data_IF_905311216215
#
_entry.id   IF_905311216215
#
_cell.length_a   1.000
_cell.length_b   1.000
_cell.length_c   1.000
_cell.angle_alpha   90.00
_cell.angle_beta   90.00
_cell.angle_gamma   90.00
#
_symmetry.space_group_name_H-M   'P 1'
#
loop_
_entity.id
_entity.type
_entity.pdbx_description
1 polymer ?
#
# COMPACT_ATOMS: atom_id res chain seq x y z
N UNK A 1 17.57 4.04 26.69
CA UNK A 1 17.50 4.68 25.86
C UNK A 1 18.34 4.80 24.69
N UNK A 2 18.35 4.33 23.40
CA UNK A 2 18.71 4.29 21.97
C UNK A 2 19.02 5.26 21.55
N UNK A 3 20.53 6.66 21.52
CA UNK A 3 20.74 7.77 21.25
C UNK A 3 20.82 7.40 19.94
N UNK A 4 20.30 8.49 19.10
CA UNK A 4 21.03 8.37 17.39
C UNK A 4 22.06 8.96 17.60
N UNK A 5 22.98 8.03 16.99
CA UNK A 5 24.34 8.43 16.75
C UNK A 5 24.91 8.31 15.51
N UNK A 6 26.33 8.19 15.04
CA UNK A 6 26.67 8.67 13.93
C UNK A 6 26.70 6.76 13.00
N UNK A 7 26.03 5.74 13.69
CA UNK A 7 26.27 4.60 13.16
C UNK A 7 24.52 3.90 13.43
N UNK A 8 23.84 4.87 13.47
CA UNK A 8 22.38 4.84 13.27
C UNK A 8 21.77 4.74 11.98
N UNK A 9 21.15 3.12 11.70
CA UNK A 9 20.73 3.31 10.41
C UNK A 9 19.23 4.09 10.01
N UNK A 10 19.29 4.92 8.86
CA UNK A 10 18.32 5.06 8.71
C UNK A 10 17.30 4.32 8.13
N UNK A 11 15.67 4.30 8.14
CA UNK A 11 14.99 3.94 7.20
C UNK A 11 13.66 5.34 7.10
N UNK A 12 12.71 5.33 6.11
CA UNK A 12 11.72 6.21 5.81
C UNK A 12 10.64 6.14 5.19
N UNK A 13 10.02 6.61 5.33
CA UNK A 13 8.42 6.63 4.62
C UNK A 13 8.55 7.77 3.27
N UNK A 14 8.23 7.67 2.32
CA UNK A 14 7.70 9.11 1.50
C UNK A 14 6.44 8.83 0.63
N UNK A 15 5.66 10.11 0.79
CA UNK A 15 4.13 10.43 0.38
C UNK A 15 4.04 11.62 0.21
N UNK A 16 3.23 12.51 -0.34
CA UNK A 16 2.63 13.63 -0.61
C UNK A 16 1.99 14.23 0.30
N UNK A 17 1.70 13.17 1.41
CA UNK A 17 1.40 13.88 2.81
C UNK A 17 1.68 12.94 3.66
N UNK A 18 2.57 12.95 3.83
CA UNK A 18 3.18 12.26 5.22
C UNK A 18 2.27 11.68 7.00
N UNK A 19 1.74 10.89 6.89
CA UNK A 19 1.64 10.69 8.35
C UNK A 19 2.34 10.02 9.35
N UNK A 20 2.05 9.73 10.66
CA UNK A 20 3.20 9.59 11.59
C UNK A 20 2.99 7.88 12.14
N UNK A 21 2.05 7.41 11.71
CA UNK A 21 1.95 5.65 11.92
C UNK A 21 2.96 4.73 11.96
N UNK A 22 3.69 5.21 10.58
CA UNK A 22 4.78 4.45 10.10
C UNK A 22 5.80 4.94 11.16
N UNK A 23 6.14 6.33 11.74
CA UNK A 23 7.28 6.43 12.67
C UNK A 23 6.93 5.36 14.09
N UNK A 24 5.62 5.83 14.47
CA UNK A 24 5.23 5.23 15.86
C UNK A 24 5.85 3.48 15.78
N UNK A 25 5.20 2.69 14.63
CA UNK A 25 5.42 1.57 14.45
C UNK A 25 6.74 1.06 14.49
N UNK A 26 7.56 1.57 13.70
CA UNK A 26 8.64 1.09 13.45
C UNK A 26 9.32 1.46 14.93
N UNK A 27 9.77 3.11 14.76
CA UNK A 27 10.50 3.10 16.12
C UNK A 27 10.13 2.60 17.24
N UNK A 28 8.75 2.10 17.66
CA UNK A 28 8.40 0.97 18.55
C UNK A 28 8.83 -0.36 18.39
N UNK A 29 9.55 -0.54 17.08
CA UNK A 29 9.37 -1.95 16.99
C UNK A 29 11.03 -1.97 16.93
N UNK A 30 11.77 -1.00 16.45
CA UNK A 30 13.63 -0.75 17.01
C UNK A 30 13.94 -0.91 18.20
N UNK A 31 12.96 0.46 19.30
CA UNK A 31 13.46 -0.07 20.20
C UNK A 31 13.38 -1.42 21.43
N UNK A 32 12.12 -1.62 20.83
CA UNK A 32 11.79 -3.27 21.61
C UNK A 32 12.68 -3.88 20.99
N UNK A 33 13.67 -4.03 19.91
CA UNK A 33 14.55 -4.92 19.69
C UNK A 33 16.04 -4.73 19.63
N UNK A 34 16.02 -3.20 20.47
CA UNK A 34 17.13 -2.80 20.66
C UNK A 34 17.99 -2.71 19.71
N UNK A 35 17.43 -2.48 18.04
CA UNK A 35 18.07 -1.96 17.28
C UNK A 35 18.46 -0.84 17.19
N UNK A 36 19.60 -0.09 16.65
CA UNK A 36 20.67 1.36 16.42
C UNK A 36 19.50 1.39 15.27
N UNK A 37 18.49 1.74 15.12
CA UNK A 37 17.53 2.35 13.66
C UNK A 37 16.50 3.34 14.48
N UNK A 38 16.60 4.27 12.97
CA UNK A 38 15.57 4.88 13.19
C UNK A 38 14.74 5.43 11.84
N UNK A 39 13.34 5.85 12.46
CA UNK A 39 12.28 5.41 11.17
C UNK A 39 11.51 6.79 11.07
N UNK A 40 11.82 7.36 10.27
CA UNK A 40 11.20 8.92 9.68
C UNK A 40 10.03 9.35 8.29
N UNK A 41 8.82 9.53 8.46
CA UNK A 41 8.41 9.69 7.61
C UNK A 41 8.17 11.27 6.89
N UNK A 42 8.44 11.77 5.59
CA UNK A 42 8.66 12.44 5.20
C UNK A 42 7.53 12.92 3.70
N UNK A 43 7.05 13.99 3.55
CA UNK A 43 6.38 14.85 2.84
C UNK A 43 7.03 15.39 1.68
N UNK A 44 6.75 14.74 0.34
CA UNK A 44 7.60 15.16 -0.79
C UNK A 44 6.78 15.61 -2.16
N UNK A 45 7.34 16.17 -2.94
CA UNK A 45 6.68 16.35 -4.05
C UNK A 45 7.40 15.85 -5.58
N UNK A 46 8.28 15.50 -5.24
CA UNK A 46 9.23 15.19 -6.28
C UNK A 46 9.92 13.28 -5.58
N UNK A 47 9.72 12.56 -6.32
CA UNK A 47 9.70 11.31 -5.89
C UNK A 47 11.38 10.71 -6.57
N UNK A 48 11.79 11.37 -7.87
CA UNK A 48 12.99 11.31 -8.31
C UNK A 48 14.38 11.97 -7.25
N UNK A 49 13.45 12.96 -6.96
CA UNK A 49 14.98 13.56 -6.00
C UNK A 49 15.05 12.96 -4.59
N UNK A 50 14.00 12.61 -4.35
CA UNK A 50 13.56 11.44 -2.85
C UNK A 50 14.72 10.53 -2.88
N UNK A 51 14.73 9.57 -4.08
CA UNK A 51 15.38 8.42 -4.16
C UNK A 51 16.96 8.45 -4.40
N UNK A 52 17.18 9.98 -5.22
CA UNK A 52 18.48 10.42 -5.08
C UNK A 52 18.99 10.67 -3.58
N UNK A 53 18.12 11.37 -2.95
CA UNK A 53 18.87 11.72 -1.46
C UNK A 53 18.80 10.33 -0.53
N UNK A 54 18.22 9.41 -0.90
CA UNK A 54 18.19 8.17 -0.20
C UNK A 54 19.54 6.97 -0.45
N UNK A 55 20.06 7.27 -2.18
CA UNK A 55 21.34 6.63 -1.92
C UNK A 55 22.64 8.10 -1.54
N UNK A 56 22.50 9.02 -1.24
CA UNK A 56 23.29 9.91 -1.15
C UNK A 56 23.68 9.66 0.51
N UNK A 57 22.45 9.78 1.20
CA UNK A 57 22.35 9.48 2.30
C UNK A 57 22.58 8.30 3.35
N UNK A 58 22.75 7.05 2.37
CA UNK A 58 22.78 5.73 2.79
C UNK A 58 21.61 5.29 3.74
N UNK A 59 20.29 5.79 3.19
CA UNK A 59 19.30 4.93 3.67
C UNK A 59 18.72 3.86 3.36
N UNK A 60 18.71 3.13 4.50
CA UNK A 60 18.98 1.62 3.98
C UNK A 60 17.49 0.99 3.31
N UNK A 61 16.63 1.89 3.52
CA UNK A 61 15.49 1.00 2.88
C UNK A 61 14.33 1.95 2.93
N UNK A 62 12.84 2.47 2.35
CA UNK A 62 11.93 3.07 2.23
C UNK A 62 10.46 2.70 2.16
N UNK A 63 9.98 2.53 2.56
CA UNK A 63 8.95 2.65 2.39
C UNK A 63 7.85 3.84 1.24
N UNK A 64 6.85 3.55 -0.05
CA UNK A 64 6.13 4.04 -0.56
C UNK A 64 4.82 4.38 -0.58
N UNK A 65 4.49 5.52 -0.17
CA UNK A 65 2.55 5.32 -0.36
C UNK A 65 2.23 6.49 -1.29
N UNK A 66 0.73 6.82 -1.34
CA UNK A 66 -0.14 7.68 -2.22
C UNK A 66 0.85 9.02 -2.43
N UNK A 67 1.33 9.31 -3.48
CA UNK A 67 0.74 8.72 -5.12
C UNK A 67 1.45 7.96 -5.91
N UNK A 68 3.31 8.17 -4.95
CA UNK A 68 4.38 7.72 -5.56
C UNK A 68 4.40 5.77 -5.98
N UNK A 69 3.91 4.96 -5.94
CA UNK A 69 3.83 3.93 -5.80
C UNK A 69 3.85 3.16 -7.00
N UNK A 70 3.93 3.76 -8.21
CA UNK A 70 3.57 3.68 -9.42
C UNK A 70 4.93 4.54 -10.39
N UNK A 71 4.84 5.81 -9.80
CA UNK A 71 6.22 6.51 -10.02
C UNK A 71 8.12 6.08 -9.53
N UNK A 72 7.85 5.52 -8.63
CA UNK A 72 8.73 4.66 -7.96
C UNK A 72 9.82 3.98 -8.72
N UNK A 73 9.01 3.27 -10.01
CA UNK A 73 9.81 2.27 -10.38
C UNK A 73 11.05 2.82 -11.82
N UNK A 74 10.31 4.22 -12.03
CA UNK A 74 11.23 4.77 -13.03
C UNK A 74 13.06 4.94 -11.92
N UNK A 75 13.00 5.09 -10.98
CA UNK A 75 14.25 5.19 -10.18
C UNK A 75 15.15 3.92 -9.20
N UNK A 76 14.29 3.28 -9.69
CA UNK A 76 14.88 1.52 -9.07
C UNK A 76 15.99 0.97 -9.85
N UNK A 77 16.95 -0.12 -9.32
CA UNK A 77 17.76 -0.26 -10.25
C UNK A 77 17.57 -1.67 -10.94
N UNK A 78 16.53 -2.64 -10.23
CA UNK A 78 15.60 -3.74 -10.50
C UNK A 78 14.84 -3.97 -10.16
N UNK A 79 13.97 -4.52 -11.32
CA UNK A 79 12.23 -5.03 -10.96
C UNK A 79 11.74 -6.57 -11.40
N UNK A 80 11.59 -6.69 -10.57
CA UNK A 80 11.39 -8.51 -10.61
C UNK A 80 10.29 -8.48 -11.12
N UNK A 81 10.04 -9.79 -11.36
CA UNK A 81 8.54 -10.06 -12.39
C UNK A 81 7.94 -9.85 -11.63
N UNK A 82 7.64 -10.32 -10.49
CA UNK A 82 6.52 -9.79 -9.59
C UNK A 82 5.71 -8.41 -9.64
N UNK A 83 7.08 -7.97 -9.12
CA UNK A 83 6.81 -6.33 -8.85
C UNK A 83 6.37 -5.36 -10.51
N UNK A 84 7.12 -6.05 -11.54
CA UNK A 84 6.87 -5.63 -13.02
C UNK A 84 5.45 -5.84 -13.42
N UNK A 85 4.87 -7.14 -13.17
CA UNK A 85 3.54 -7.48 -13.25
C UNK A 85 2.83 -6.51 -12.41
N UNK A 86 2.50 -6.57 -11.25
CA UNK A 86 2.02 -5.78 -10.56
C UNK A 86 2.16 -3.81 -11.00
N UNK A 87 2.99 -3.59 -11.15
CA UNK A 87 3.10 -1.97 -12.09
C UNK A 87 3.45 -1.04 -10.63
N UNK A 88 3.74 -1.63 -9.54
CA UNK A 88 3.64 -0.70 -8.55
C UNK A 88 4.65 -1.30 -7.28
N UNK A 89 5.09 -0.47 -6.66
CA UNK A 89 6.02 -0.87 -5.64
C UNK A 89 5.44 0.11 -4.30
N UNK A 90 5.86 -0.55 -2.96
CA UNK A 90 5.42 0.15 -1.72
C UNK A 90 6.74 0.01 -0.62
N UNK A 91 7.50 -0.71 -1.11
CA UNK A 91 8.94 -0.72 -0.42
C UNK A 91 10.01 -1.03 -1.37
N UNK A 92 11.04 -0.47 -0.93
CA UNK A 92 12.47 -0.50 -0.99
C UNK A 92 13.39 -0.64 -0.62
N UNK A 93 13.92 -1.45 -0.83
CA UNK A 93 15.51 -2.43 -0.55
C UNK A 93 16.68 -1.48 -0.42
N UNK A 94 17.30 -0.44 -0.02
CA UNK A 94 18.83 -0.08 -0.83
C UNK A 94 19.86 -0.78 0.03
N UNK A 95 20.47 -1.63 -0.98
CA UNK A 95 21.69 -2.77 -0.75
C UNK A 95 22.82 -1.59 -1.61
N UNK A 96 23.57 -1.23 -0.31
CA UNK A 96 24.59 -0.35 -0.99
C UNK A 96 24.55 0.73 -2.33
N UNK A 97 23.55 1.39 -2.67
CA UNK A 97 22.74 2.29 -3.19
C UNK A 97 22.69 1.22 -4.65
N UNK A 98 22.13 -0.09 -4.65
CA UNK A 98 21.53 -1.13 -5.46
C UNK A 98 19.98 -0.89 -5.09
N UNK A 99 19.06 -0.36 -5.75
CA UNK A 99 17.42 -0.16 -4.98
C UNK A 99 16.77 -0.98 -5.62
N UNK A 100 16.00 -2.38 -4.84
CA UNK A 100 15.10 -3.16 -4.89
C UNK A 100 13.89 -2.91 -4.61
N UNK A 101 12.85 -2.68 -5.35
CA UNK A 101 11.61 -2.66 -5.28
C UNK A 101 10.53 -4.15 -4.48
N UNK A 102 9.93 -3.84 -3.98
CA UNK A 102 8.95 -4.81 -3.30
C UNK A 102 7.69 -4.47 -3.08
N UNK A 103 6.32 -5.48 -3.18
CA UNK A 103 5.46 -4.94 -3.38
C UNK A 103 4.60 -5.90 -2.08
N UNK A 104 4.70 -5.34 -0.83
CA UNK A 104 3.73 -5.99 0.27
C UNK A 104 2.70 -6.17 0.37
N UNK A 105 1.61 -5.16 -0.15
CA UNK A 105 0.19 -5.02 0.07
C UNK A 105 0.01 -6.34 -1.16
N UNK A 106 0.80 -6.50 -2.34
CA UNK A 106 0.06 -7.80 -3.15
C UNK A 106 -0.24 -9.02 -2.02
N UNK A 107 0.95 -9.13 -1.32
CA UNK A 107 1.30 -10.64 -0.19
C UNK A 107 -0.43 -10.23 0.48
N UNK A 108 -0.12 -9.27 1.30
CA UNK A 108 -1.41 -9.11 2.15
C UNK A 108 -3.01 -9.40 1.30
N UNK A 109 -2.72 -8.49 -0.19
CA UNK A 109 -4.06 -8.71 -1.09
C UNK A 109 -4.32 -10.03 -1.12
N UNK A 110 -3.52 -10.62 -1.36
CA UNK A 110 -3.77 -12.37 -1.44
C UNK A 110 -4.01 -13.31 -0.53
N UNK A 111 -3.36 -12.99 0.99
CA UNK A 111 -3.74 -13.85 1.66
C UNK A 111 -5.29 -13.43 2.34
N UNK A 112 -5.46 -12.07 2.16
CA UNK A 112 -7.19 -12.01 2.20
C UNK A 112 -8.20 -12.30 0.99
N UNK A 113 -7.71 -12.40 -0.52
CA UNK A 113 -8.56 -12.95 -0.98
C UNK A 113 -8.89 -14.13 -0.95
N UNK A 114 -7.87 -15.17 -0.50
CA UNK A 114 -8.35 -16.81 -0.09
C UNK A 114 -9.66 -16.93 0.28
N UNK A 115 -9.74 -16.34 1.47
CA UNK A 115 -10.68 -16.65 2.34
C UNK A 115 -11.77 -16.18 2.45
N UNK A 116 -11.95 -15.27 1.15
CA UNK A 116 -13.36 -14.09 0.49
C UNK A 116 -13.95 -14.18 -0.22
N UNK A 117 -13.51 -14.83 -1.60
CA UNK A 117 -14.23 -14.46 -2.72
C UNK A 117 -14.62 -16.53 -2.58
N UNK A 118 -16.41 -15.84 -3.28
CA UNK A 118 -16.87 -17.08 -3.62
C UNK A 118 -17.63 -16.58 -4.83
N UNK A 119 -17.83 -15.39 -4.94
CA UNK A 119 -18.42 -14.40 -6.01
C UNK A 119 -18.11 -13.85 -6.98
N UNK A 120 -18.59 -13.18 -7.98
CA UNK A 120 -17.52 -12.09 -8.50
C UNK A 120 -16.86 -10.59 -8.13
N UNK A 121 -16.14 -10.48 -8.26
CA UNK A 121 -15.36 -9.55 -7.74
C UNK A 121 -15.24 -8.24 -8.19
N UNK A 122 -15.63 -6.97 -7.70
CA UNK A 122 -15.19 -5.40 -8.42
C UNK A 122 -14.02 -5.08 -6.92
N UNK A 123 -13.06 -4.32 -7.87
CA UNK A 123 -11.86 -3.87 -7.35
C UNK A 123 -12.45 -2.34 -7.58
N UNK A 124 -12.52 -1.55 -6.83
CA UNK A 124 -13.40 0.03 -6.43
C UNK A 124 -10.95 0.58 -6.74
N UNK A 125 -11.43 1.58 -7.96
CA UNK A 125 -10.13 2.27 -7.95
C UNK A 125 -9.21 1.51 -8.65
N UNK A 126 -8.18 2.09 -9.29
CA UNK A 126 -6.88 2.12 -10.66
C UNK A 126 -5.83 2.71 -9.94
N UNK A 127 -5.38 2.64 -8.67
CA UNK A 127 -4.11 3.33 -8.13
C UNK A 127 -3.26 2.14 -7.94
N UNK A 128 -2.05 3.04 -7.14
CA UNK A 128 -1.11 1.35 -6.92
C UNK A 128 -1.36 0.56 -5.97
N UNK A 129 -2.02 0.59 -4.98
CA UNK A 129 -3.05 -0.10 -4.21
C UNK A 129 -3.98 -1.28 -4.38
N UNK A 130 -4.37 -0.88 -5.76
CA UNK A 130 -5.58 -1.67 -6.71
C UNK A 130 -5.18 -2.70 -7.55
N UNK A 131 -3.69 -2.04 -8.34
CA UNK A 131 -2.97 -2.94 -9.21
C UNK A 131 -2.33 -4.06 -8.00
N UNK A 132 -1.88 -4.18 -6.97
CA UNK A 132 -1.85 -5.10 -6.72
C UNK A 132 -2.82 -6.14 -5.83
N UNK A 133 -3.99 -5.46 -5.43
CA UNK A 133 -5.09 -6.69 -5.25
C UNK A 133 -5.73 -7.30 -6.75
N UNK A 134 -5.61 -6.54 -7.61
CA UNK A 134 -6.04 -7.02 -9.17
C UNK A 134 -4.89 -8.22 -9.39
N UNK A 135 -3.75 -8.08 -9.25
CA UNK A 135 -2.26 -8.97 -9.33
C UNK A 135 -2.28 -10.12 -8.45
N UNK A 136 -3.03 -9.87 -7.46
CA UNK A 136 -3.63 -11.04 -6.11
C UNK A 136 -4.68 -11.60 -6.91
N UNK A 137 -6.02 -10.71 -7.24
CA UNK A 137 -6.92 -11.65 -7.54
C UNK A 137 -6.77 -12.49 -9.58
N UNK A 138 -6.15 -12.06 -9.84
CA UNK A 138 -4.93 -12.80 -10.82
C UNK A 138 -3.79 -14.34 -10.42
N UNK A 139 -3.52 -14.17 -9.24
CA UNK A 139 -2.31 -15.41 -9.33
C UNK A 139 -3.54 -15.97 -8.75
N UNK A 140 -4.46 -15.69 -8.47
CA UNK A 140 -5.36 -16.99 -7.23
C UNK A 140 -6.46 -17.29 -8.42
N UNK A 141 -6.40 -16.86 -9.65
CA UNK A 141 -7.79 -17.46 -10.64
C UNK A 141 -9.17 -16.92 -10.36
N UNK A 142 -9.17 -15.55 -9.73
CA UNK A 142 -10.16 -14.90 -9.73
C UNK A 142 -10.61 -13.94 -10.72
N UNK A 143 -11.60 -14.16 -11.03
CA UNK A 143 -12.29 -13.40 -12.05
C UNK A 143 -12.38 -11.81 -11.59
N UNK A 144 -12.33 -10.56 -11.74
CA UNK A 144 -12.61 -9.27 -11.41
C UNK A 144 -12.88 -8.35 -12.35
N UNK A 145 -13.44 -7.39 -11.85
CA UNK A 145 -13.70 -5.99 -12.62
C UNK A 145 -13.35 -5.19 -12.12
N UNK A 146 -12.81 -3.97 -12.64
CA UNK A 146 -12.29 -2.46 -12.45
C UNK A 146 -13.17 -2.03 -12.74
N UNK A 147 -13.83 -1.14 -11.53
CA UNK A 147 -14.61 0.19 -11.68
C UNK A 147 -13.84 1.54 -11.03
N UNK A 148 -13.61 2.22 -11.62
CA UNK A 148 -12.66 3.70 -11.96
C UNK A 148 -14.44 4.35 -11.59
N UNK A 149 -13.61 5.77 -11.26
CA UNK A 149 -14.73 7.39 -10.92
C UNK A 149 -15.81 7.09 -11.79
N UNK A 150 -15.68 6.72 -13.07
CA UNK A 150 -16.31 7.29 -14.33
C UNK A 150 -17.74 6.25 -14.32
N UNK A 151 -17.45 4.95 -13.27
CA UNK A 151 -17.95 4.01 -13.39
C UNK A 151 -18.95 3.79 -11.63
N UNK A 152 -18.88 4.70 -11.13
CA UNK A 152 -19.10 4.62 -9.79
C UNK A 152 -20.67 4.56 -9.50
N UNK A 153 -21.46 5.45 -10.40
CA UNK A 153 -22.90 5.24 -10.38
C UNK A 153 -23.17 3.81 -10.45
N UNK A 154 -22.65 2.92 -10.87
CA UNK A 154 -23.16 1.44 -11.01
C UNK A 154 -23.03 0.56 -9.91
N UNK A 155 -22.16 1.25 -9.15
CA UNK A 155 -21.87 0.08 -7.87
C UNK A 155 -23.24 -0.30 -6.94
N UNK A 156 -23.78 0.87 -6.96
CA UNK A 156 -25.42 0.82 -6.45
C UNK A 156 -26.12 -0.55 -6.88
N UNK A 157 -25.99 -0.80 -8.20
CA UNK A 157 -26.67 -1.81 -9.03
C UNK A 157 -26.24 -3.09 -8.93
N UNK A 158 -25.04 -3.42 -8.27
CA UNK A 158 -24.06 -4.29 -8.61
C UNK A 158 -25.11 -5.14 -7.26
N UNK A 159 -25.10 -6.92 -7.69
CA UNK A 159 -25.64 -7.51 -6.63
C UNK A 159 -25.15 -8.95 -6.83
N UNK A 160 -25.22 -9.54 -5.30
CA UNK A 160 -24.17 -11.01 -4.71
C UNK A 160 -22.72 -10.59 -5.15
N UNK A 161 -22.52 -9.82 -5.10
CA UNK A 161 -21.08 -9.99 -5.58
C UNK A 161 -19.91 -9.46 -4.32
N UNK A 162 -18.47 -9.64 -4.83
CA UNK A 162 -17.34 -8.85 -3.29
C UNK A 162 -17.26 -7.96 -4.14
N UNK A 163 -17.40 -6.54 -3.40
CA UNK A 163 -16.39 -5.21 -3.28
C UNK A 163 -15.67 -4.53 -3.05
N UNK A 164 -14.27 -4.47 -3.54
CA UNK A 164 -13.08 -4.58 -2.71
C UNK A 164 -13.10 -3.15 -2.71
N UNK A 165 -12.77 -2.13 -2.04
CA UNK A 165 -12.40 -0.62 -2.27
C UNK A 165 -10.79 0.01 -1.82
N UNK A 166 -10.34 -0.21 -3.00
CA UNK A 166 -8.80 0.39 -2.83
C UNK A 166 -8.88 1.62 -2.81
N UNK A 167 -9.81 2.67 -2.68
CA UNK A 167 -9.96 4.05 -3.23
C UNK A 167 -9.92 4.95 -1.36
N UNK A 168 -9.56 6.03 -1.51
CA UNK A 168 -9.33 6.98 -0.38
C UNK A 168 -10.92 7.59 0.15
N UNK A 169 -12.22 7.04 -0.70
CA UNK A 169 -13.31 7.14 -0.64
C UNK A 169 -13.99 6.95 0.40
N UNK A 170 -14.29 7.62 1.30
CA UNK A 170 -15.41 7.18 2.64
C UNK A 170 -16.79 6.79 1.73
N UNK A 171 -17.62 6.19 2.73
CA UNK A 171 -19.27 5.74 2.79
C UNK A 171 -19.62 5.30 1.71
N UNK A 172 -19.16 4.26 0.84
CA UNK A 172 -19.38 3.88 -0.52
C UNK A 172 -20.18 3.01 -0.28
N UNK A 173 -21.98 3.72 -0.89
CA UNK A 173 -22.61 2.56 -0.95
C UNK A 173 -22.96 1.63 -1.71
N UNK A 174 -23.26 0.29 -1.20
CA UNK A 174 -23.04 -0.87 -1.53
C UNK A 174 -24.01 -1.56 -1.78
N UNK A 175 -24.80 -2.30 -2.42
CA UNK A 175 -26.00 -2.97 -1.94
C UNK A 175 -26.15 -4.47 -0.94
N UNK A 176 -26.91 -3.71 -0.53
CA UNK A 176 -26.72 -5.37 1.16
C UNK A 176 -26.88 -6.76 0.54
N UNK A 177 -27.07 -7.42 -0.39
CA UNK A 177 -26.26 -8.12 -0.90
C UNK A 177 -24.91 -8.39 -1.01
N UNK A 178 -24.13 -7.42 -1.09
CA UNK A 178 -22.63 -7.54 -1.49
C UNK A 178 -22.25 -7.66 0.09
N UNK A 179 -20.95 -8.59 -0.21
CA UNK A 179 -19.68 -8.65 0.97
C UNK A 179 -18.95 -7.20 0.23
N UNK A 180 -18.44 -6.05 1.48
CA UNK A 180 -17.33 -5.26 1.36
C UNK A 180 -16.39 -5.03 2.34
N UNK A 181 -15.53 -4.89 1.65
CA UNK A 181 -14.07 -4.96 2.10
C UNK A 181 -13.72 -3.67 1.90
N UNK A 182 -13.22 -3.05 3.25
CA UNK A 182 -13.17 -1.76 3.22
C UNK A 182 -11.23 -1.73 3.60
N UNK A 183 -10.61 -0.97 2.57
CA UNK A 183 -9.20 -1.03 3.02
C UNK A 183 -8.66 0.47 3.69
N UNK A 184 -9.95 1.35 3.64
CA UNK A 184 -9.10 2.68 4.49
C UNK A 184 -8.19 2.55 5.47
N UNK A 185 -7.55 3.15 5.61
CA UNK A 185 -6.22 2.97 6.33
C UNK A 185 -6.66 4.12 7.61
N UNK A 186 -7.50 5.07 7.04
CA UNK A 186 -7.64 6.59 7.65
C UNK A 186 -9.07 6.93 7.33
N UNK A 187 -10.11 7.23 8.37
CA UNK A 187 -11.07 8.04 8.36
C UNK A 187 -10.55 9.44 8.25
N UNK A 188 -11.28 10.53 7.81
CA UNK A 188 -11.14 12.01 8.63
C UNK A 188 -11.65 12.55 9.81
N UNK A 189 -11.97 11.28 10.44
CA UNK A 189 -11.64 11.43 11.94
C UNK A 189 -10.89 10.82 12.57
N UNK A 190 -9.79 10.07 12.20
CA UNK A 190 -8.69 9.43 12.43
C UNK A 190 -9.26 7.87 13.17
N UNK A 191 -9.76 7.62 13.09
CA UNK A 191 -10.68 6.15 13.44
C UNK A 191 -10.30 5.48 12.28
N UNK A 192 -9.44 4.07 12.96
CA UNK A 192 -9.05 2.90 11.79
C UNK A 192 -10.64 2.37 11.92
N UNK A 193 -10.95 2.41 10.82
CA UNK A 193 -12.01 1.11 10.16
C UNK A 193 -11.58 0.09 9.39
N UNK A 194 -10.61 -1.05 10.12
CA UNK A 194 -11.14 -2.49 9.26
C UNK A 194 -12.64 -2.91 9.80
N UNK A 195 -13.43 -2.01 9.15
CA UNK A 195 -14.78 -2.86 9.25
C UNK A 195 -15.50 -3.79 8.31
N UNK A 196 -14.85 -5.43 8.51
CA UNK A 196 -15.87 -6.10 7.95
C UNK A 196 -17.03 -6.17 8.45
N UNK A 197 -17.85 -5.63 7.53
CA UNK A 197 -19.41 -5.96 7.19
C UNK A 197 -19.73 -7.12 6.56
N UNK A 198 -19.45 -8.29 7.66
CA UNK A 198 -20.14 -9.71 7.28
C UNK A 198 -21.51 -9.01 7.56
N UNK A 199 -22.67 -9.00 6.23
CA UNK A 199 -23.63 -8.57 6.78
C UNK A 199 -24.05 -10.46 7.18
N UNK A 200 -24.97 -10.90 8.39
CA UNK A 200 -25.42 -12.18 8.17
C UNK A 200 -26.71 -12.34 7.33
#
# INVERSE_FOLDING_TARGET
>A
MNWINKDTEIYCSFAKNAGNTGCQMMNTAFYYYGLNKVYKSFSINDIGKAVDSVKTLNIKGFAITMPYKIDVLNYVDEVSNSVQDIGAANTVINNNGYLIPHNTDYLAAKQFLIDYVGDELYILGNGGYSKAVQSAAKSLNIDYQVITRDGWGSIQNIRHSTSYNCTPVENIKVSDTNKFIDCLVKTKTGKRLATMQASH
#
